data_IF_266114607707
#
_entry.id   IF_266114607707
#
_cell.length_a   1.000
_cell.length_b   1.000
_cell.length_c   1.000
_cell.angle_alpha   90.00
_cell.angle_beta   90.00
_cell.angle_gamma   90.00
#
_symmetry.space_group_name_H-M   'P 1'
#
loop_
_entity.id
_entity.type
_entity.pdbx_description
1 polymer ?
#
# COMPACT_ATOMS: atom_id res chain seq x y z
N UNK A 1 -9.76 -4.26 6.32
CA UNK A 1 -10.16 -2.68 5.48
C UNK A 1 -9.44 -2.13 6.05
N UNK A 2 -8.47 -1.31 4.95
CA UNK A 2 -7.84 -0.10 5.64
C UNK A 2 -8.42 1.15 5.55
N UNK A 3 -8.02 1.66 6.13
CA UNK A 3 -8.53 3.57 6.01
C UNK A 3 -8.20 4.19 4.87
N UNK A 4 -6.73 3.63 4.44
CA UNK A 4 -6.22 4.40 3.22
C UNK A 4 -6.66 4.18 2.52
N UNK A 5 -7.58 2.60 2.27
CA UNK A 5 -8.87 2.25 0.69
C UNK A 5 -9.63 3.59 0.35
N UNK A 6 -10.07 4.08 1.59
CA UNK A 6 -11.59 4.66 1.28
C UNK A 6 -11.13 6.10 1.52
N UNK A 7 -9.97 6.48 1.38
CA UNK A 7 -9.72 7.91 1.29
C UNK A 7 -10.24 8.17 -0.27
N UNK A 8 -11.27 9.75 0.18
CA UNK A 8 -11.42 10.40 -0.90
C UNK A 8 -10.46 11.24 -2.23
N UNK A 9 -9.22 10.86 -1.87
CA UNK A 9 -8.05 10.82 -2.34
C UNK A 9 -6.63 10.88 -1.67
N UNK A 10 -5.52 10.04 -2.36
CA UNK A 10 -4.38 9.88 -2.08
C UNK A 10 -3.17 10.33 -2.59
N UNK A 11 -2.49 10.73 -1.95
CA UNK A 11 -1.16 11.59 -2.26
C UNK A 11 0.07 11.24 -2.50
N UNK A 12 0.44 10.46 -3.25
CA UNK A 12 1.64 9.79 -3.00
C UNK A 12 3.23 10.57 -3.47
N UNK A 13 3.84 10.78 -1.98
CA UNK A 13 5.42 11.55 -2.58
C UNK A 13 6.34 10.57 -2.23
N UNK A 14 7.66 11.13 -3.30
CA UNK A 14 8.73 10.46 -3.42
C UNK A 14 9.53 11.79 -3.29
N UNK A 15 10.52 11.65 -2.96
CA UNK A 15 11.81 12.52 -2.33
C UNK A 15 10.91 14.10 -2.20
N UNK A 16 10.20 13.96 -1.51
CA UNK A 16 9.83 15.38 -0.69
C UNK A 16 8.85 16.41 -2.30
N UNK A 17 8.33 14.95 -3.54
CA UNK A 17 7.98 15.66 -4.41
C UNK A 17 6.70 14.55 -4.51
N UNK A 18 5.68 15.67 -5.01
CA UNK A 18 3.83 14.27 -5.61
C UNK A 18 3.92 14.06 -6.90
N UNK A 19 4.23 12.79 -6.63
CA UNK A 19 4.70 11.86 -7.54
C UNK A 19 3.22 11.28 -8.41
N UNK A 20 2.08 11.04 -7.29
CA UNK A 20 0.86 10.82 -7.94
C UNK A 20 -0.49 11.13 -6.96
N UNK A 21 -1.41 11.87 -7.30
CA UNK A 21 -2.90 11.62 -6.97
C UNK A 21 -4.12 11.11 -7.62
N UNK A 22 -4.99 10.46 -6.64
CA UNK A 22 -6.08 10.08 -7.02
C UNK A 22 -7.18 9.13 -5.81
N UNK A 23 -7.95 8.65 -6.36
CA UNK A 23 -8.05 7.59 -5.65
C UNK A 23 -7.64 5.97 -5.37
N UNK A 24 -7.87 5.00 -4.29
CA UNK A 24 -7.32 3.46 -4.56
C UNK A 24 -7.43 3.40 -5.68
N UNK A 25 -8.25 3.02 -6.41
CA UNK A 25 -9.08 2.35 -7.21
C UNK A 25 -7.71 3.26 -9.17
N UNK A 26 -7.97 4.49 -9.16
CA UNK A 26 -7.36 5.30 -9.99
C UNK A 26 -5.41 4.83 -10.20
N UNK A 27 -5.15 5.07 -8.83
CA UNK A 27 -3.59 4.65 -8.25
C UNK A 27 -3.27 3.03 -8.17
N UNK A 28 -4.06 2.03 -8.26
CA UNK A 28 -3.60 1.11 -8.78
C UNK A 28 -3.84 0.67 -9.86
N UNK A 29 -5.11 1.33 -11.17
CA UNK A 29 -4.83 1.51 -12.58
C UNK A 29 -3.28 1.59 -12.95
N UNK A 30 -2.50 2.83 -12.01
CA UNK A 30 -1.44 3.13 -13.17
C UNK A 30 -0.39 1.89 -13.44
N UNK A 31 -0.28 1.74 -14.61
CA UNK A 31 1.33 0.71 -14.97
C UNK A 31 2.41 1.27 -14.16
N UNK A 32 3.30 0.10 -13.25
CA UNK A 32 4.27 0.54 -12.74
C UNK A 32 3.99 1.69 -12.07
N UNK A 33 2.75 2.01 -11.21
CA UNK A 33 2.73 3.38 -10.23
C UNK A 33 3.32 3.16 -8.97
N UNK A 34 3.79 4.23 -8.68
CA UNK A 34 4.72 3.82 -7.03
C UNK A 34 3.62 3.68 -5.98
N UNK A 35 2.25 4.05 -5.89
CA UNK A 35 1.22 3.76 -5.23
C UNK A 35 0.81 1.72 -5.14
N UNK A 36 1.06 1.72 -6.41
CA UNK A 36 0.64 -0.06 -6.95
C UNK A 36 2.08 -0.46 -6.50
N UNK A 37 3.00 -0.51 -6.26
CA UNK A 37 4.29 -1.09 -6.19
C UNK A 37 4.17 -1.58 -4.80
N UNK A 38 4.25 -0.09 -3.76
CA UNK A 38 3.74 0.06 -2.55
C UNK A 38 3.06 -0.83 -2.04
N UNK A 39 1.53 -1.01 -2.53
CA UNK A 39 0.83 -1.42 -2.27
C UNK A 39 1.24 -2.73 -1.97
N UNK A 40 1.31 -3.57 -3.40
CA UNK A 40 1.85 -4.79 -3.74
C UNK A 40 2.73 -5.56 -2.27
N UNK A 41 3.91 -4.88 -2.44
CA UNK A 41 4.67 -5.07 -1.34
C UNK A 41 3.99 -5.51 0.24
N UNK A 42 2.96 -4.38 0.28
CA UNK A 42 2.46 -4.53 1.86
C UNK A 42 1.72 -6.15 2.25
N UNK A 43 0.81 -6.19 0.89
CA UNK A 43 0.09 -7.27 0.63
C UNK A 43 1.14 -8.83 0.85
N UNK A 44 1.98 -8.81 0.34
CA UNK A 44 3.20 -9.88 0.22
C UNK A 44 3.69 -9.89 2.00
N UNK A 45 4.38 -8.86 2.56
CA UNK A 45 4.01 -8.70 3.94
C UNK A 45 3.24 -9.62 4.70
N UNK A 46 1.69 -8.70 4.24
CA UNK A 46 0.70 -9.32 5.16
C UNK A 46 0.39 -10.92 5.05
N UNK A 47 0.66 -11.38 3.76
CA UNK A 47 0.84 -12.97 3.35
C UNK A 47 1.70 -13.72 4.32
N UNK A 48 2.78 -13.36 5.31
CA UNK A 48 4.30 -13.88 5.57
C UNK A 48 4.45 -13.67 7.18
N UNK A 49 3.24 -13.09 7.41
CA UNK A 49 3.25 -13.05 9.14
C UNK A 49 2.36 -14.07 9.47
N UNK A 50 1.95 -15.07 9.32
CA UNK A 50 1.16 -15.97 9.34
C UNK A 50 1.91 -17.10 10.20
N UNK A 51 3.54 -17.23 10.03
CA UNK A 51 4.47 -18.08 10.74
C UNK A 51 5.35 -17.46 11.75
N UNK A 52 5.01 -17.06 12.78
CA UNK A 52 5.83 -16.43 13.69
C UNK A 52 4.61 -17.23 15.29
N UNK A 53 4.85 -18.18 15.18
CA UNK A 53 4.24 -18.98 17.00
C UNK A 53 5.37 -18.48 17.63
N UNK A 54 5.26 -17.71 18.50
CA UNK A 54 5.97 -17.61 19.88
C UNK A 54 5.64 -18.37 20.68
N UNK A 55 5.85 -19.31 21.36
CA UNK A 55 5.16 -20.21 21.98
C UNK A 55 5.84 -19.00 23.48
N UNK A 56 5.02 -18.88 24.31
CA UNK A 56 4.44 -18.42 25.95
C UNK A 56 4.25 -19.40 26.51
N UNK A 57 5.27 -19.71 27.36
CA UNK A 57 5.02 -20.98 28.79
C UNK A 57 4.08 -20.43 29.45
#
# INVERSE_FOLDING_TARGET
MSTVQRADQIIVLKDGVIVERGTHLQLLAVPDGAYAAMWNAQLLEEGEVATHEQPVT
#
